data_IF_255429223934
#
_entry.id   IF_255429223934
#
_cell.length_a   1.000
_cell.length_b   1.000
_cell.length_c   1.000
_cell.angle_alpha   90.00
_cell.angle_beta   90.00
_cell.angle_gamma   90.00
#
_symmetry.space_group_name_H-M   'P 1'
#
loop_
_entity.id
_entity.type
_entity.pdbx_description
1 polymer ?
#
# COMPACT_ATOMS: atom_id res chain seq x y z
N UNK A 1 5.24 21.23 0.10
CA UNK A 1 4.89 20.74 1.41
C UNK A 1 4.33 19.14 0.34
N UNK A 2 4.60 17.74 1.74
CA UNK A 2 4.89 16.82 0.77
C UNK A 2 3.45 15.88 1.27
N UNK A 3 2.74 16.61 1.68
CA UNK A 3 1.44 15.68 2.84
C UNK A 3 0.59 14.59 1.69
N UNK A 4 0.40 15.25 0.09
CA UNK A 4 0.52 13.70 -0.24
C UNK A 4 0.84 12.69 -0.49
N UNK A 5 2.24 12.73 -0.51
CA UNK A 5 3.43 12.10 -0.28
C UNK A 5 3.19 11.10 1.00
N UNK A 6 2.89 11.69 1.73
CA UNK A 6 2.69 11.30 3.70
C UNK A 6 1.26 10.99 3.94
N UNK A 7 1.26 9.47 3.83
CA UNK A 7 -0.18 9.37 3.51
C UNK A 7 0.00 8.52 4.80
N UNK A 8 -1.16 9.01 5.49
CA UNK A 8 -1.45 8.40 7.06
C UNK A 8 -2.39 7.29 6.82
N UNK A 9 -1.99 6.16 6.78
CA UNK A 9 -2.72 4.83 6.39
C UNK A 9 -3.09 4.51 7.86
N UNK A 10 -4.30 3.55 7.79
CA UNK A 10 -4.76 2.85 8.94
C UNK A 10 -3.44 1.69 9.04
N UNK A 11 -3.73 0.77 9.83
CA UNK A 11 -3.18 -0.45 10.25
C UNK A 11 -3.44 -1.20 9.01
N UNK A 12 -5.01 -1.51 8.61
CA UNK A 12 -5.45 -2.30 7.87
C UNK A 12 -4.84 -1.79 6.18
N UNK A 13 -4.96 -0.16 6.41
CA UNK A 13 -4.61 0.01 4.89
C UNK A 13 -3.37 -0.68 4.45
N UNK A 14 -2.36 -0.19 5.85
CA UNK A 14 -1.22 -1.11 5.73
C UNK A 14 -0.45 -2.44 4.99
N UNK A 15 -1.66 -2.82 5.99
CA UNK A 15 -1.36 -4.28 5.80
C UNK A 15 -1.35 -4.99 4.62
N UNK A 16 -2.74 -4.45 3.89
CA UNK A 16 -3.31 -4.62 2.81
C UNK A 16 -2.23 -4.08 1.58
N UNK A 17 -1.74 -2.71 1.63
CA UNK A 17 -0.75 -2.20 0.51
C UNK A 17 0.40 -3.50 0.72
N UNK A 18 0.63 -3.63 1.70
CA UNK A 18 2.19 -4.48 1.85
C UNK A 18 1.62 -6.27 0.98
N UNK A 19 0.11 -6.15 1.52
CA UNK A 19 0.44 -7.89 0.49
C UNK A 19 0.10 -7.74 -0.85
N UNK A 20 -0.39 -6.09 -1.38
CA UNK A 20 -0.33 -6.15 -2.64
C UNK A 20 1.02 -6.18 -3.60
N UNK A 21 2.29 -5.89 -2.73
CA UNK A 21 3.35 -6.01 -3.53
C UNK A 21 4.11 -7.86 -3.63
N UNK A 22 3.06 -9.06 -2.97
CA UNK A 22 3.04 -10.35 -3.01
C UNK A 22 2.73 -10.52 -4.58
N UNK A 23 3.08 -11.15 -4.89
CA UNK A 23 2.34 -12.12 -6.44
C UNK A 23 1.02 -12.24 -6.25
N UNK A 24 -0.23 -12.38 -7.34
CA UNK A 24 -1.15 -12.36 -6.49
C UNK A 24 -1.91 -13.86 -6.37
N UNK A 25 -1.27 -14.70 -7.21
CA UNK A 25 -1.16 -16.20 -6.96
C UNK A 25 -0.26 -16.69 -5.33
N UNK A 26 0.50 -16.01 -5.02
CA UNK A 26 1.00 -16.21 -3.62
C UNK A 26 -0.16 -14.98 -2.36
N UNK A 27 -0.77 -14.70 -2.28
CA UNK A 27 -1.38 -13.62 -1.40
C UNK A 27 -1.85 -14.82 -0.98
N UNK A 28 -3.16 -14.06 0.24
CA UNK A 28 -3.79 -14.19 1.19
C UNK A 28 -4.98 -13.09 0.55
N UNK A 29 -6.09 -13.54 0.13
CA UNK A 29 -7.21 -12.72 0.00
C UNK A 29 -6.89 -11.43 0.68
N UNK A 30 -7.66 -10.44 0.28
CA UNK A 30 -7.33 -9.12 0.85
C UNK A 30 -8.55 -8.37 0.65
N UNK A 31 -9.05 -7.54 1.45
CA UNK A 31 -9.91 -7.13 1.49
C UNK A 31 -10.58 -5.74 0.36
N UNK A 32 -11.46 -6.15 -0.21
CA UNK A 32 -11.71 -5.38 -1.18
C UNK A 32 -12.32 -4.36 -1.05
N UNK A 33 -12.68 -3.69 0.01
CA UNK A 33 -13.00 -2.51 0.69
C UNK A 33 -11.81 -1.79 0.74
N UNK A 34 -10.89 -2.43 1.16
CA UNK A 34 -9.55 -2.00 1.70
C UNK A 34 -8.88 -1.15 0.61
N UNK A 35 -8.91 -2.69 -0.36
CA UNK A 35 -8.17 -2.73 -1.81
C UNK A 35 -9.22 -0.72 -2.03
N UNK A 36 -10.44 -1.08 -2.48
CA UNK A 36 -11.10 0.45 -2.99
C UNK A 36 -10.59 1.51 -2.72
N UNK A 37 -10.03 1.64 -0.75
CA UNK A 37 -9.75 2.63 -0.37
C UNK A 37 -8.45 2.99 -0.80
N UNK A 38 -7.60 1.99 -1.08
CA UNK A 38 -6.27 2.13 -1.51
C UNK A 38 -6.27 3.00 -2.81
N UNK A 39 -6.97 2.25 -3.70
CA UNK A 39 -7.28 2.58 -5.50
C UNK A 39 -7.26 4.46 -5.33
N UNK A 40 -8.43 4.84 -4.10
CA UNK A 40 -9.09 6.51 -4.49
C UNK A 40 -7.55 7.01 -4.22
N UNK A 41 -6.73 6.78 -3.26
CA UNK A 41 -5.24 7.32 -2.82
C UNK A 41 -4.56 7.16 -4.00
N UNK A 42 -4.72 6.42 -4.97
CA UNK A 42 -3.68 6.25 -5.97
C UNK A 42 -2.83 5.09 -5.68
N UNK A 43 -2.98 4.65 -4.79
CA UNK A 43 -2.10 3.83 -3.77
C UNK A 43 -1.47 2.46 -4.57
N UNK A 44 -3.52 1.66 -4.88
CA UNK A 44 -3.36 0.53 -6.03
C UNK A 44 -4.41 1.11 -7.03
N UNK A 45 -4.31 -0.04 -8.16
CA UNK A 45 -4.93 -0.21 -8.94
C UNK A 45 -5.42 -1.65 -10.02
N UNK A 46 -6.42 -1.63 -10.70
CA UNK A 46 -6.83 -2.54 -10.71
C UNK A 46 -6.24 -3.29 -12.06
N UNK A 47 -5.21 -4.43 -12.35
CA UNK A 47 -4.33 -4.67 -13.42
C UNK A 47 -4.92 -6.09 -13.74
N UNK A 48 -5.90 -6.30 -15.28
CA UNK A 48 -6.36 -7.25 -15.50
C UNK A 48 -7.00 -8.12 -14.55
N UNK A 49 -7.74 -7.04 -13.81
CA UNK A 49 -8.96 -7.50 -12.70
C UNK A 49 -8.29 -8.00 -11.61
N UNK A 50 -6.82 -7.61 -11.31
CA UNK A 50 -6.02 -7.91 -9.91
C UNK A 50 -5.60 -6.74 -9.17
N UNK A 51 -6.09 -6.65 -8.16
CA UNK A 51 -5.36 -5.30 -7.27
C UNK A 51 -3.89 -5.83 -7.28
N UNK A 52 -3.59 -4.50 -7.61
CA UNK A 52 -2.28 -3.83 -8.08
C UNK A 52 -1.44 -3.38 -7.33
N UNK A 53 0.14 -2.65 -6.29
CA UNK A 53 0.58 -1.88 -6.12
C UNK A 53 1.17 -0.57 -7.28
N UNK A 54 1.14 0.63 -6.89
CA UNK A 54 1.59 1.35 -8.45
C UNK A 54 2.46 1.92 -7.59
N UNK A 55 3.40 2.41 -8.64
CA UNK A 55 4.64 3.42 -8.17
C UNK A 55 4.26 4.19 -6.89
N UNK A 56 3.21 4.79 -6.74
CA UNK A 56 3.47 5.98 -5.64
C UNK A 56 2.75 5.10 -4.61
N UNK A 57 2.05 3.29 -4.22
CA UNK A 57 2.41 3.24 -2.87
C UNK A 57 3.18 2.49 -2.93
N UNK A 58 4.15 2.21 -4.00
CA UNK A 58 5.23 1.40 -3.29
C UNK A 58 6.35 2.87 -2.74
N UNK A 59 6.23 3.98 -3.25
CA UNK A 59 6.79 4.55 -2.39
C UNK A 59 6.41 5.29 -1.14
N UNK A 60 5.39 5.26 -0.97
CA UNK A 60 4.35 5.07 0.21
C UNK A 60 5.27 4.01 1.46
N UNK A 61 5.30 2.92 0.75
CA UNK A 61 5.78 1.57 1.51
C UNK A 61 7.44 1.71 1.78
N UNK A 62 8.35 2.59 1.19
CA UNK A 62 9.22 2.39 1.42
C UNK A 62 9.79 3.70 2.43
N UNK A 63 8.81 4.94 2.34
CA UNK A 63 9.10 5.99 3.03
C UNK A 63 8.56 5.48 4.50
N UNK A 64 7.81 4.67 4.99
CA UNK A 64 7.20 4.33 5.65
C UNK A 64 8.01 2.77 6.46
N UNK A 65 8.52 2.32 5.78
CA UNK A 65 9.96 1.25 6.36
C UNK A 65 10.90 2.22 6.66
N UNK A 66 11.16 3.42 6.34
CA UNK A 66 12.53 4.05 6.34
C UNK A 66 12.25 4.48 7.60
N UNK A 67 11.22 4.84 7.54
CA UNK A 67 10.72 6.13 9.15
C UNK A 67 10.92 5.00 10.42
N UNK A 68 10.67 3.79 10.26
CA UNK A 68 10.07 2.48 11.08
C UNK A 68 12.00 2.36 11.50
N UNK A 69 12.83 2.01 10.64
CA UNK A 69 14.20 1.97 10.82
C UNK A 69 14.83 2.81 11.86
N UNK A 70 14.26 4.23 11.54
CA UNK A 70 14.98 5.28 11.94
C UNK A 70 14.50 5.45 13.79
N UNK A 71 13.27 5.29 13.68
CA UNK A 71 12.91 4.65 15.01
C UNK A 71 13.34 4.01 16.05
N UNK A 72 13.83 2.92 15.36
CA UNK A 72 13.94 1.30 15.50
C UNK A 72 15.89 1.85 15.78
N UNK A 73 16.55 2.87 14.93
CA UNK A 73 17.88 2.95 15.46
C UNK A 73 18.02 3.53 16.88
#
# INVERSE_FOLDING_TARGET
MNAELDHELTETQWETLKALRIPARDRSSVNRFIVDQLIALGLAAMMEGVPSITSAGRKVLVRGSSRLLDVAA
#
